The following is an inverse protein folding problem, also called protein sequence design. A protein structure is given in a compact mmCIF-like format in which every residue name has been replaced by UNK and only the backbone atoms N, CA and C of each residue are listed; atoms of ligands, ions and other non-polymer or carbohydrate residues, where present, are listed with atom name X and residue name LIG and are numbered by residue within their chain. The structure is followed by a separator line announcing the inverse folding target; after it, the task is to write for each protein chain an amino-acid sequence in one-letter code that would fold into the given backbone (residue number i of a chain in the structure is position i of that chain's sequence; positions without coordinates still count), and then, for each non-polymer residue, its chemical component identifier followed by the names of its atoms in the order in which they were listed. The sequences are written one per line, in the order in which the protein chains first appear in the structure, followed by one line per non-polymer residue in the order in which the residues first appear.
data_IF_726522456055
#
_entry.id   IF_726522456055
#
_cell.length_a   1.000
_cell.length_b   1.000
_cell.length_c   1.000
_cell.angle_alpha   90.00
_cell.angle_beta   90.00
_cell.angle_gamma   90.00
#
_symmetry.space_group_name_H-M   'P 1'
#
loop_
_entity.id
_entity.type
_entity.pdbx_description
1 polymer ?
#
# COMPACT_ATOMS: atom_id res chain seq x y z
N UNK A 1 -13.63 -7.93 5.35
CA UNK A 1 -14.21 -7.39 7.25
C UNK A 1 -13.16 -6.51 7.19
N UNK A 2 -13.69 -5.43 7.87
CA UNK A 2 -12.00 -4.39 8.32
C UNK A 2 -12.54 -5.49 9.74
N UNK A 3 -10.66 -4.84 10.41
CA UNK A 3 -10.19 -5.73 11.57
C UNK A 3 -10.10 -4.62 12.45
N UNK A 4 -9.77 -4.87 13.53
CA UNK A 4 -9.80 -4.04 14.37
C UNK A 4 -8.11 -4.13 14.47
N UNK A 5 -7.36 -2.83 14.49
CA UNK A 5 -6.06 -2.91 14.74
C UNK A 5 -5.42 -3.52 15.61
N UNK A 6 -3.88 -3.92 14.95
CA UNK A 6 -2.89 -5.11 15.97
C UNK A 6 -2.64 -4.72 17.16
N UNK A 7 -2.84 -3.29 17.17
CA UNK A 7 -2.47 -2.58 18.70
C UNK A 7 -4.05 -2.85 20.09
N UNK A 8 -5.04 -3.15 19.53
CA UNK A 8 -5.92 -2.78 20.01
C UNK A 8 -6.09 -4.48 20.46
N UNK A 9 -5.82 -5.25 19.89
CA UNK A 9 -5.53 -6.62 20.31
C UNK A 9 -4.27 -6.83 21.06
N UNK A 10 -3.17 -6.01 20.88
CA UNK A 10 -2.06 -6.31 22.14
C UNK A 10 -2.17 -5.65 23.30
N UNK A 11 -2.89 -4.34 23.27
CA UNK A 11 -3.49 -3.78 24.47
C UNK A 11 -4.56 -4.56 25.37
N UNK A 12 -5.22 -5.33 24.59
CA UNK A 12 -6.28 -5.46 25.13
C UNK A 12 -7.33 -7.21 24.75
N UNK A 13 -5.50 -7.82 24.22
CA UNK A 13 -5.88 -9.60 24.44
C UNK A 13 -5.90 -10.02 25.52
N UNK A 14 -6.36 -9.71 26.73
CA UNK A 14 -6.93 -10.57 27.85
C UNK A 14 -8.45 -10.27 28.29
N UNK A 15 -8.79 -9.66 27.52
CA UNK A 15 -10.21 -9.01 27.73
C UNK A 15 -10.88 -10.33 26.91
N UNK A 16 -12.16 -10.42 27.10
CA UNK A 16 -13.30 -11.61 26.58
C UNK A 16 -14.08 -11.20 25.37
N UNK A 17 -14.68 -12.10 24.31
CA UNK A 17 -14.87 -11.92 23.24
C UNK A 17 -16.32 -10.98 23.85
N UNK A 18 -16.98 -10.38 24.65
CA UNK A 18 -18.28 -9.40 24.27
C UNK A 18 -17.38 -7.86 24.14
N UNK A 19 -16.06 -7.46 24.74
CA UNK A 19 -15.55 -6.24 25.12
C UNK A 19 -14.61 -6.22 23.17
N UNK A 20 -14.35 -7.40 22.38
CA UNK A 20 -14.39 -7.07 21.31
C UNK A 20 -14.92 -6.76 20.43
N UNK A 21 -16.29 -7.62 20.76
CA UNK A 21 -17.62 -7.45 19.87
C UNK A 21 -18.10 -5.66 20.09
N UNK A 22 -18.06 -5.03 21.44
CA UNK A 22 -18.60 -4.30 21.38
C UNK A 22 -17.33 -3.05 20.61
N UNK A 23 -16.23 -3.66 20.73
CA UNK A 23 -14.78 -2.49 19.81
C UNK A 23 -15.28 -2.67 18.35
N UNK A 24 -15.71 -3.83 17.59
CA UNK A 24 -15.83 -4.04 16.72
C UNK A 24 -17.20 -3.38 15.66
N UNK A 25 -17.81 -3.15 16.56
CA UNK A 25 -19.18 -2.62 16.30
C UNK A 25 -18.92 -1.39 16.14
N UNK A 26 -18.33 -0.43 16.89
CA UNK A 26 -18.03 1.02 17.08
C UNK A 26 -16.66 0.93 16.11
N UNK A 27 -16.21 0.55 15.74
CA UNK A 27 -14.88 0.21 14.34
C UNK A 27 -15.67 0.48 13.14
N UNK A 28 -16.81 -0.68 13.13
CA UNK A 28 -17.06 -0.92 11.72
C UNK A 28 -18.02 0.63 11.46
N UNK A 29 -18.94 1.16 12.06
CA UNK A 29 -19.92 2.22 12.53
C UNK A 29 -19.33 3.88 13.16
N UNK A 30 -17.83 4.09 12.51
CA UNK A 30 -17.16 4.89 13.26
C UNK A 30 -17.76 6.71 13.20
N UNK A 31 -19.16 6.60 12.22
CA UNK A 31 -19.56 7.76 12.17
C UNK A 31 -20.88 8.10 13.27
N UNK A 32 -21.20 6.82 13.63
CA UNK A 32 -22.22 6.23 14.59
C UNK A 32 -21.78 6.39 16.05
N UNK A 33 -22.76 7.34 16.39
CA UNK A 33 -22.78 7.34 18.10
C UNK A 33 -24.08 6.12 18.97
N UNK A 34 -23.47 5.95 19.62
CA UNK A 34 -23.87 4.59 20.89
C UNK A 34 -24.09 5.15 22.31
N UNK A 35 -25.77 5.21 22.36
CA UNK A 35 -25.90 5.25 23.98
C UNK A 35 -25.47 3.82 24.76
N UNK A 36 -25.22 3.39 26.10
CA UNK A 36 -24.91 2.44 27.00
C UNK A 36 -26.28 1.61 26.95
N UNK A 37 -27.46 1.87 26.59
CA UNK A 37 -28.49 1.12 26.77
C UNK A 37 -28.98 0.43 25.55
N UNK A 38 -27.93 1.33 24.03
CA UNK A 38 -28.74 1.03 22.70
C UNK A 38 -27.02 -0.27 22.64
N UNK A 39 -25.84 -0.21 23.33
CA UNK A 39 -24.98 -1.55 23.14
C UNK A 39 -25.10 -2.29 23.71
N UNK A 40 -25.89 -2.20 25.46
CA UNK A 40 -25.83 -3.09 25.63
C UNK A 40 -27.09 -4.02 25.28
N UNK A 41 -28.24 -3.85 24.53
CA UNK A 41 -29.34 -4.21 23.32
C UNK A 41 -29.04 -4.89 22.56
N UNK A 42 -27.82 -4.32 21.57
CA UNK A 42 -27.42 -4.94 20.57
C UNK A 42 -26.44 -6.05 20.80
N UNK A 43 -25.79 -5.91 21.58
CA UNK A 43 -24.91 -6.86 22.46
C UNK A 43 -25.55 -8.26 22.92
N UNK A 44 -26.84 -7.89 23.72
CA UNK A 44 -27.60 -9.05 24.24
C UNK A 44 -26.97 -9.17 26.01
N UNK A 45 -26.07 -7.36 26.54
CA UNK A 45 -25.27 -7.90 27.83
C UNK A 45 -26.00 -6.63 28.77
N UNK A 46 -25.66 -6.61 29.99
CA UNK A 46 -26.46 -5.66 30.93
C UNK A 46 -25.24 -4.50 30.60
N UNK A 47 -25.82 -3.59 30.74
CA UNK A 47 -25.57 -1.75 30.65
C UNK A 47 -24.63 -1.54 31.73
N UNK A 48 -24.31 -2.34 32.95
CA UNK A 48 -23.26 -2.29 33.84
C UNK A 48 -22.19 -3.42 32.91
N UNK A 49 -22.29 -4.44 32.13
CA UNK A 49 -21.40 -4.89 31.62
C UNK A 49 -20.06 -3.79 30.48
N UNK A 50 -21.19 -2.93 29.68
CA UNK A 50 -21.03 -1.97 28.82
C UNK A 50 -20.37 -1.25 29.42
N UNK A 51 -20.78 -0.52 30.80
CA UNK A 51 -20.36 0.29 31.49
C UNK A 51 -18.51 0.49 31.59
N UNK A 52 -18.15 -0.82 32.12
CA UNK A 52 -17.32 -1.53 32.66
C UNK A 52 -16.32 -1.46 31.24
N UNK A 53 -16.86 -1.94 30.20
CA UNK A 53 -15.83 -2.31 28.59
C UNK A 53 -15.65 -1.04 28.19
N UNK A 54 -16.53 -0.37 28.15
CA UNK A 54 -16.05 1.70 27.59
C UNK A 54 -15.34 2.41 28.47
N UNK A 55 -15.25 2.29 29.59
CA UNK A 55 -14.59 2.77 30.66
C UNK A 55 -13.19 2.65 30.43
N UNK A 56 -12.64 1.24 30.25
CA UNK A 56 -11.51 1.08 29.31
C UNK A 56 -10.91 0.93 28.08
N UNK A 57 -11.81 1.64 27.38
CA UNK A 57 -11.52 1.66 25.81
C UNK A 57 -11.70 3.39 26.22
N UNK A 58 -12.29 4.33 26.98
CA UNK A 58 -12.69 5.47 26.91
C UNK A 58 -10.86 6.18 27.41
N UNK A 59 -10.68 5.60 28.66
CA UNK A 59 -9.50 5.21 29.48
C UNK A 59 -7.98 5.42 28.33
N UNK A 60 -8.11 4.49 27.60
CA UNK A 60 -6.84 4.50 26.53
C UNK A 60 -7.33 5.21 25.05
N UNK A 61 -7.78 6.00 24.98
CA UNK A 61 -8.64 6.63 24.21
C UNK A 61 -9.10 6.51 22.48
N UNK A 62 -9.28 4.66 23.15
CA UNK A 62 -10.13 4.08 22.00
C UNK A 62 -11.32 4.95 21.35
N UNK A 63 -12.09 5.13 22.58
CA UNK A 63 -13.24 5.88 21.97
C UNK A 63 -13.72 7.38 22.95
N UNK A 64 -14.15 7.60 22.10
CA UNK A 64 -14.25 9.26 22.01
C UNK A 64 -16.12 9.62 22.92
N UNK A 65 -16.01 10.20 23.67
CA UNK A 65 -17.53 10.53 24.53
C UNK A 65 -17.57 12.59 24.56
N UNK A 66 -17.65 13.44 23.88
CA UNK A 66 -17.89 14.53 24.36
C UNK A 66 -18.61 14.84 26.08
N UNK A 67 -17.48 15.86 26.01
CA UNK A 67 -18.36 16.71 27.69
C UNK A 67 -19.97 16.70 27.93
N UNK A 68 -20.48 15.98 28.61
CA UNK A 68 -21.99 16.12 28.90
C UNK A 68 -22.83 15.34 27.47
N UNK A 69 -22.13 14.56 26.98
CA UNK A 69 -22.92 13.50 26.12
C UNK A 69 -22.62 11.98 27.12
N UNK A 70 -23.82 11.48 26.91
CA UNK A 70 -23.68 9.88 26.96
C UNK A 70 -23.87 8.98 25.99
N UNK A 71 -23.08 9.09 24.89
CA UNK A 71 -22.99 8.66 23.41
C UNK A 71 -21.86 8.19 23.76
N UNK A 72 -21.13 7.51 22.83
CA UNK A 72 -19.75 7.25 22.54
C UNK A 72 -19.52 6.64 21.09
N UNK A 73 -18.51 6.92 20.39
CA UNK A 73 -17.95 7.12 19.04
C UNK A 73 -16.83 6.30 19.25
N UNK A 74 -16.37 5.23 18.38
CA UNK A 74 -15.23 5.25 18.16
C UNK A 74 -13.97 6.26 18.14
N UNK A 75 -12.75 6.49 18.07
CA UNK A 75 -12.08 8.19 17.98
C UNK A 75 -11.32 8.15 17.22
N UNK A 76 -11.87 8.44 15.77
CA UNK A 76 -11.99 8.83 14.45
C UNK A 76 -10.52 9.61 14.49
N UNK A 77 -10.55 10.93 15.30
CA UNK A 77 -9.68 12.19 15.34
C UNK A 77 -8.36 11.14 15.78
N UNK A 78 -7.94 10.17 16.40
CA UNK A 78 -6.69 9.55 16.94
C UNK A 78 -6.13 8.06 16.25
N UNK A 79 -7.34 7.66 15.67
CA UNK A 79 -6.99 5.89 15.21
C UNK A 79 -8.08 6.42 14.31
N UNK A 80 -8.50 6.58 12.71
CA UNK A 80 -9.13 6.73 11.97
C UNK A 80 -9.13 5.45 11.06
N UNK A 81 -10.24 4.73 11.21
CA UNK A 81 -10.55 3.17 10.69
C UNK A 81 -9.53 3.26 9.15
N UNK A 82 -10.27 4.49 8.48
CA UNK A 82 -9.72 4.60 7.13
C UNK A 82 -8.53 4.98 7.02
N UNK A 83 -7.27 5.45 7.53
CA UNK A 83 -5.96 5.62 7.36
C UNK A 83 -5.08 4.94 8.14
N UNK A 84 -5.86 3.58 9.22
CA UNK A 84 -5.22 2.68 9.24
C UNK A 84 -5.38 1.26 8.34
N UNK A 85 -6.58 1.40 7.39
CA UNK A 85 -6.30 0.76 6.13
C UNK A 85 -6.10 1.23 4.96
N UNK A 86 -5.85 2.15 4.80
CA UNK A 86 -5.10 2.63 3.60
C UNK A 86 -3.76 2.52 3.61
N UNK A 87 -2.75 2.72 4.69
CA UNK A 87 -1.92 2.94 5.13
C UNK A 87 -1.29 1.31 5.31
N UNK A 88 -1.98 0.27 5.68
CA UNK A 88 -1.55 -0.89 6.18
C UNK A 88 -1.91 -1.53 4.18
N UNK A 89 -2.79 -1.07 3.37
CA UNK A 89 -2.98 -1.33 2.22
C UNK A 89 -2.21 -1.04 1.33
N UNK A 90 -1.59 -0.22 1.42
CA UNK A 90 -0.79 0.78 0.64
C UNK A 90 0.55 -0.36 0.99
N UNK A 91 0.97 -0.24 2.30
CA UNK A 91 2.06 -1.40 3.05
C UNK A 91 2.33 -2.55 2.03
N UNK A 92 0.83 -3.33 2.45
CA UNK A 92 0.86 -4.82 1.60
C UNK A 92 1.20 -4.42 -0.29
N UNK A 93 0.50 -3.31 -1.09
CA UNK A 93 0.91 -3.07 -2.30
C UNK A 93 2.16 -3.18 -2.32
N UNK A 94 3.07 -2.25 -1.27
CA UNK A 94 4.22 -1.99 -1.64
C UNK A 94 5.68 -3.31 -1.50
N UNK A 95 5.34 -3.96 -0.20
CA UNK A 95 5.71 -5.29 0.00
C UNK A 95 5.56 -6.19 -1.40
N UNK A 96 3.99 -6.35 -1.69
CA UNK A 96 4.16 -7.42 -2.84
C UNK A 96 4.63 -7.19 -4.13
N UNK A 97 4.73 -5.67 -4.39
CA UNK A 97 5.00 -5.41 -5.85
C UNK A 97 6.68 -5.23 -5.21
N UNK A 98 7.52 -5.27 -4.44
CA UNK A 98 8.77 -5.64 -4.06
C UNK A 98 9.58 -6.93 -4.17
N UNK A 99 8.59 -7.68 -3.49
CA UNK A 99 9.08 -9.30 -4.07
C UNK A 99 8.61 -9.63 -5.31
N UNK A 100 7.74 -8.91 -6.48
CA UNK A 100 7.76 -9.27 -7.63
C UNK A 100 8.65 -8.59 -8.22
N UNK A 101 8.86 -7.56 -7.95
CA UNK A 101 10.26 -6.72 -8.78
C UNK A 101 11.53 -7.76 -8.25
N UNK A 102 11.55 -8.43 -6.99
CA UNK A 102 12.90 -8.96 -6.59
C UNK A 102 12.97 -10.10 -7.44
N UNK A 103 12.25 -10.86 -7.20
CA UNK A 103 11.42 -12.33 -8.41
C UNK A 103 12.11 -12.17 -9.66
N UNK A 104 11.33 -10.95 -10.51
CA UNK A 104 11.94 -10.97 -11.55
C UNK A 104 13.15 -10.13 -12.08
N UNK A 105 13.37 -9.83 -11.28
CA UNK A 105 15.22 -8.77 -11.39
C UNK A 105 16.17 -10.24 -11.40
N UNK A 106 15.81 -11.34 -10.78
CA UNK A 106 16.97 -12.35 -10.81
C UNK A 106 16.82 -13.49 -12.48
N UNK A 107 15.42 -12.91 -12.92
CA UNK A 107 15.66 -13.55 -14.37
C UNK A 107 15.99 -12.68 -15.42
N UNK A 108 16.90 -12.63 -16.52
CA UNK A 108 17.15 -12.20 -17.42
C UNK A 108 16.28 -11.60 -18.27
N UNK A 109 14.96 -12.20 -18.83
CA UNK A 109 13.99 -11.27 -18.92
C UNK A 109 13.72 -10.32 -18.29
N UNK A 110 12.94 -10.76 -16.95
CA UNK A 110 12.65 -9.63 -16.10
C UNK A 110 13.34 -8.85 -15.74
N UNK A 111 15.22 -8.78 -15.93
CA UNK A 111 15.63 -7.77 -15.61
C UNK A 111 15.75 -7.17 -16.73
N UNK A 112 15.40 -7.69 -18.40
CA UNK A 112 15.28 -6.27 -19.22
C UNK A 112 13.95 -5.75 -19.39
N UNK A 113 13.01 -5.81 -18.80
CA UNK A 113 11.60 -5.86 -18.37
C UNK A 113 11.83 -4.58 -17.74
N UNK A 114 12.72 -4.48 -16.54
CA UNK A 114 12.89 -3.55 -15.44
C UNK A 114 13.85 -2.33 -16.13
N UNK A 115 14.55 -2.27 -16.76
CA UNK A 115 15.43 -1.64 -17.27
C UNK A 115 14.90 -0.76 -18.50
N UNK A 116 14.04 -1.74 -19.46
CA UNK A 116 13.08 -0.72 -20.53
C UNK A 116 12.09 -0.15 -19.68
N UNK A 117 11.50 -0.17 -18.68
CA UNK A 117 10.57 0.52 -17.65
C UNK A 117 11.46 1.64 -17.36
N UNK A 118 12.32 1.72 -16.36
CA UNK A 118 13.22 2.74 -15.90
C UNK A 118 13.63 3.61 -16.93
N UNK A 119 14.06 3.50 -18.40
CA UNK A 119 14.30 3.99 -19.47
C UNK A 119 13.09 4.79 -19.92
N UNK A 120 11.96 3.67 -20.11
CA UNK A 120 10.66 4.58 -20.34
C UNK A 120 10.34 5.93 -19.12
N UNK A 121 10.45 5.72 -17.98
CA UNK A 121 10.10 6.02 -16.95
C UNK A 121 11.27 7.58 -17.18
N UNK A 122 12.25 7.49 -17.24
CA UNK A 122 13.57 8.53 -17.14
C UNK A 122 13.30 9.16 -18.60
N UNK A 123 12.93 8.54 -19.66
CA UNK A 123 12.23 9.46 -21.16
C UNK A 123 10.91 10.42 -20.89
N UNK A 124 9.97 9.99 -20.17
CA UNK A 124 9.22 10.64 -19.90
C UNK A 124 9.41 12.04 -18.21
N UNK A 125 10.23 11.91 -17.78
CA UNK A 125 10.49 12.85 -16.26
C UNK A 125 11.86 13.97 -16.82
N UNK A 126 12.04 13.51 -18.04
CA UNK A 126 13.25 14.37 -19.32
C UNK A 126 12.04 15.16 -20.23
N UNK A 127 11.39 14.61 -20.29
CA UNK A 127 10.54 14.96 -21.35
C UNK A 127 9.81 16.58 -20.72
N UNK A 128 9.38 16.06 -19.29
CA UNK A 128 8.68 17.03 -18.58
C UNK A 128 9.31 18.26 -18.36
N UNK A 129 10.94 18.01 -18.34
CA UNK A 129 11.65 19.34 -18.34
C UNK A 129 11.85 20.13 -19.66
N UNK A 130 11.64 19.46 -20.71
CA UNK A 130 11.55 20.02 -21.95
C UNK A 130 10.57 20.46 -21.68
N UNK A 131 9.04 20.16 -21.41
CA UNK A 131 7.63 21.19 -21.92
C UNK A 131 7.71 22.30 -20.99
N UNK A 132 8.79 22.22 -19.49
CA UNK A 132 8.72 23.20 -18.61
C UNK A 132 9.61 24.31 -18.84
N UNK A 133 11.13 23.89 -19.71
CA UNK A 133 12.20 24.81 -20.26
C UNK A 133 11.41 25.51 -21.49
N UNK A 134 10.46 25.02 -22.29
CA UNK A 134 10.14 25.07 -23.70
C UNK A 134 8.90 26.22 -24.05
N UNK A 135 7.92 26.16 -22.65
CA UNK A 135 7.02 27.06 -22.37
C UNK A 135 7.91 28.23 -20.97
N UNK A 136 8.65 28.29 -21.01
CA UNK A 136 9.84 29.32 -19.98
C UNK A 136 9.10 29.46 -18.46
N UNK A 137 8.36 27.96 -18.63
CA UNK A 137 8.27 28.24 -16.70
C UNK A 137 8.82 28.42 -16.08
N UNK A 138 10.73 27.57 -16.10
CA UNK A 138 11.41 27.50 -15.47
C UNK A 138 12.31 28.56 -16.09
N UNK A 139 13.48 29.16 -15.47
CA UNK A 139 14.59 29.89 -15.89
C UNK A 139 14.84 29.37 -16.78
N UNK A 140 16.36 30.43 -17.90
CA UNK A 140 16.78 30.16 -18.95
C UNK A 140 17.82 28.88 -18.22
N UNK A 141 17.22 27.35 -19.69
CA UNK A 141 18.10 26.05 -18.95
C UNK A 141 19.77 26.70 -19.92
N UNK A 142 20.61 26.20 -19.29
CA UNK A 142 22.41 26.52 -19.42
C UNK A 142 22.34 25.42 -20.59
N UNK A 143 21.49 24.55 -20.85
CA UNK A 143 21.44 23.61 -22.30
C UNK A 143 20.28 23.57 -23.27
N UNK A 144 20.20 23.91 -24.09
CA UNK A 144 19.66 24.32 -25.10
C UNK A 144 18.03 22.89 -25.05
N UNK A 145 17.11 23.24 -25.19
CA UNK A 145 16.08 22.54 -24.91
C UNK A 145 15.65 21.61 -25.75
N UNK A 146 16.14 21.25 -26.70
CA UNK A 146 16.32 20.25 -27.79
C UNK A 146 17.11 19.70 -26.99
N UNK A 147 18.00 19.30 -26.58
CA UNK A 147 18.78 18.58 -25.71
C UNK A 147 17.66 17.42 -25.64
N UNK A 148 17.15 18.06 -24.30
CA UNK A 148 15.89 16.90 -23.27
C UNK A 148 15.03 16.52 -24.16
N UNK A 149 14.68 17.05 -25.35
CA UNK A 149 13.72 15.79 -26.01
C UNK A 149 14.22 15.29 -26.94
N UNK A 150 15.28 15.34 -27.40
CA UNK A 150 16.45 14.32 -27.68
C UNK A 150 16.50 13.06 -26.72
N UNK A 151 17.02 13.14 -25.58
CA UNK A 151 17.80 12.78 -24.83
C UNK A 151 16.16 11.65 -24.50
N UNK A 152 14.95 12.64 -23.94
CA UNK A 152 13.86 11.75 -23.85
C UNK A 152 13.37 10.77 -24.86
N UNK A 153 13.12 11.35 -26.06
CA UNK A 153 12.77 10.57 -26.96
C UNK A 153 13.64 9.35 -26.96
N UNK A 154 15.19 9.76 -27.03
CA UNK A 154 15.60 8.13 -27.40
C UNK A 154 16.15 7.24 -26.22
N UNK A 155 15.80 7.50 -25.15
CA UNK A 155 15.30 6.52 -23.70
C UNK A 155 13.92 6.11 -23.85
N UNK A 156 13.09 6.72 -24.49
CA UNK A 156 11.46 6.16 -24.72
C UNK A 156 11.83 4.80 -25.50
N UNK A 157 12.15 5.24 -26.92
CA UNK A 157 12.39 4.15 -28.30
C UNK A 157 13.28 3.03 -27.53
N UNK A 158 14.17 3.59 -26.86
CA UNK A 158 15.23 2.64 -26.02
C UNK A 158 14.72 1.53 -25.25
N UNK A 159 14.02 2.08 -24.35
CA UNK A 159 13.22 1.35 -23.10
C UNK A 159 11.75 0.59 -23.99
N UNK A 160 11.39 1.37 -24.65
CA UNK A 160 10.07 0.36 -25.69
C UNK A 160 10.78 -0.93 -26.14
N UNK A 161 11.61 -0.92 -27.65
CA UNK A 161 13.28 -2.14 -27.23
C UNK A 161 13.10 -2.87 -26.92
N UNK A 162 13.88 -2.49 -25.53
CA UNK A 162 14.53 -3.16 -24.50
C UNK A 162 13.36 -4.01 -24.10
N UNK A 163 12.18 -3.22 -23.35
CA UNK A 163 10.78 -3.62 -22.89
C UNK A 163 10.34 -5.08 -23.84
N UNK A 164 10.77 -4.81 -24.99
CA UNK A 164 9.88 -5.75 -26.37
C UNK A 164 10.77 -7.23 -26.21
N UNK A 165 12.20 -7.05 -26.00
CA UNK A 165 13.03 -8.24 -25.99
C UNK A 165 13.38 -9.10 -24.51
N UNK A 166 12.49 -8.52 -23.86
CA UNK A 166 11.90 -9.40 -22.37
C UNK A 166 10.94 -10.77 -22.93
N UNK A 167 10.05 -10.60 -23.38
CA UNK A 167 9.43 -11.59 -24.21
C UNK A 167 10.02 -12.97 -25.22
N UNK A 168 10.72 -12.11 -25.49
CA UNK A 168 11.81 -12.78 -26.85
C UNK A 168 12.69 -13.39 -26.15
N UNK A 169 13.35 -12.81 -24.92
CA UNK A 169 14.33 -13.42 -24.09
C UNK A 169 13.63 -14.43 -23.66
N UNK A 170 12.44 -14.36 -22.75
CA UNK A 170 11.90 -15.71 -22.39
C UNK A 170 11.54 -16.71 -23.06
N UNK A 171 11.16 -16.76 -24.35
CA UNK A 171 10.96 -17.75 -25.82
C UNK A 171 12.32 -18.13 -25.72
N UNK A 172 13.65 -17.55 -26.15
CA UNK A 172 14.50 -17.77 -26.10
C UNK A 172 15.39 -19.13 -25.51
N UNK A 173 14.82 -18.05 -23.94
CA UNK A 173 15.54 -19.15 -23.15
C UNK A 173 14.52 -20.51 -22.81
N UNK A 174 13.39 -20.43 -22.61
CA UNK A 174 12.55 -21.77 -22.48
C UNK A 174 12.98 -22.63 -24.04
N UNK A 175 13.58 -22.09 -25.02
CA UNK A 175 14.09 -23.36 -25.84
C UNK A 175 15.66 -23.47 -25.67
N UNK A 176 16.10 -22.77 -25.34
CA UNK A 176 17.62 -23.27 -25.08
C UNK A 176 17.42 -24.11 -23.51
N UNK A 177 16.88 -23.95 -22.70
CA UNK A 177 16.69 -25.10 -21.88
C UNK A 177 16.17 -26.10 -22.20
N UNK A 178 15.49 -26.05 -23.05
CA UNK A 178 14.97 -27.62 -24.02
C UNK A 178 16.30 -28.39 -24.67
N UNK A 179 17.06 -27.73 -25.21
CA UNK A 179 17.68 -28.17 -26.33
C UNK A 179 19.50 -29.00 -24.98
N UNK A 180 19.39 -28.13 -24.15
CA UNK A 180 20.49 -27.88 -23.41
C UNK A 180 20.45 -29.10 -22.23
N UNK A 181 20.94 -30.15 -22.58
CA UNK A 181 20.56 -31.40 -21.65
C UNK A 181 21.42 -31.00 -19.64
N UNK A 182 20.79 -30.86 -18.66
CA UNK A 182 21.08 -30.79 -17.56
C UNK A 182 22.57 -31.52 -17.28
N UNK A 183 22.79 -32.39 -18.13
CA UNK A 183 24.16 -33.03 -17.50
C UNK A 183 25.51 -32.05 -17.96
N UNK A 184 25.59 -31.25 -19.25
CA UNK A 184 26.58 -30.53 -19.45
C UNK A 184 26.71 -29.46 -18.26
N UNK A 185 26.04 -29.14 -17.32
CA UNK A 185 26.23 -27.74 -16.45
C UNK A 185 26.85 -29.03 -15.07
N UNK A 186 27.05 -29.33 -15.21
CA UNK A 186 27.36 -30.63 -13.95
C UNK A 186 28.88 -30.39 -13.46
N UNK A 187 29.54 -29.32 -13.23
CA UNK A 187 30.82 -29.32 -12.20
C UNK A 187 30.89 -30.48 -11.34
N UNK A 188 31.45 -31.36 -11.59
CA UNK A 188 32.25 -32.24 -10.89
C UNK A 188 33.71 -31.63 -10.26
#
# INVERSE_FOLDING_TARGET
MRRLPEEFHEEFGQKGDTFFEIAELLYYHPDRQYTQPELAEMIGCSTTAISGHIRDMEKSDWLFRRENQTTFSWNTDVRNPAETEGTTAIRSFYRDTWVLLKKHSKTVPGAFALIGFTMLLGGLVVFAFYVGFSLSITQDSGVPPVIYATIALGSFLTGLIVSFLSPIQAVINSFVWRYLPSSWFRDD
#
